data_IF_227548710554
#
_entry.id   IF_227548710554
#
_cell.length_a   1.000
_cell.length_b   1.000
_cell.length_c   1.000
_cell.angle_alpha   90.00
_cell.angle_beta   90.00
_cell.angle_gamma   90.00
#
_symmetry.space_group_name_H-M   'P 1'
#
loop_
_entity.id
_entity.type
_entity.pdbx_description
1 polymer ?
#
# COMPACT_ATOMS: atom_id res chain seq x y z
N UNK A 1 13.26 -13.75 -9.57
CA UNK A 1 12.03 -13.25 -8.80
C UNK A 1 12.24 -12.74 -7.85
N UNK A 2 12.33 -11.42 -7.72
CA UNK A 2 12.91 -11.26 -6.33
C UNK A 2 12.63 -10.48 -5.57
N UNK A 3 12.06 -11.21 -4.36
CA UNK A 3 11.61 -10.99 -3.18
C UNK A 3 12.05 -10.16 -2.28
N UNK A 4 11.04 -8.75 -2.38
CA UNK A 4 11.58 -7.93 -1.60
C UNK A 4 11.63 -8.19 -0.11
N UNK A 5 13.22 -7.34 -0.05
CA UNK A 5 13.62 -8.26 0.92
C UNK A 5 13.29 -7.74 2.21
N UNK A 6 11.96 -7.59 2.71
CA UNK A 6 11.36 -7.10 3.67
C UNK A 6 11.48 -7.86 4.94
N UNK A 7 12.29 -7.91 5.51
CA UNK A 7 13.28 -8.89 6.98
C UNK A 7 11.94 -8.26 7.96
N UNK A 8 11.31 -7.89 7.78
CA UNK A 8 9.66 -7.70 9.12
C UNK A 8 9.14 -6.67 8.71
N UNK A 9 7.70 -7.38 8.86
CA UNK A 9 6.23 -7.33 8.56
C UNK A 9 6.55 -6.07 8.65
N UNK A 10 6.43 -5.24 9.94
CA UNK A 10 6.37 -4.09 9.98
C UNK A 10 7.31 -2.61 9.32
N UNK A 11 8.38 -2.99 8.40
CA UNK A 11 8.72 -2.64 7.74
C UNK A 11 8.10 -2.39 6.56
N UNK A 12 7.15 -3.49 6.11
CA UNK A 12 6.26 -3.41 4.87
C UNK A 12 5.18 -2.99 5.25
N UNK A 13 4.46 -3.06 6.33
CA UNK A 13 3.34 -2.08 6.39
C UNK A 13 3.73 -0.63 6.78
N UNK A 14 4.59 -0.46 7.29
CA UNK A 14 5.37 0.99 6.74
C UNK A 14 5.69 1.61 5.70
N UNK A 15 6.04 0.58 4.40
CA UNK A 15 6.29 0.96 3.18
C UNK A 15 4.49 1.23 2.69
N UNK A 16 3.92 0.03 2.66
CA UNK A 16 2.68 0.65 2.41
C UNK A 16 2.07 1.83 2.94
N UNK A 17 1.67 2.25 3.89
CA UNK A 17 1.24 3.52 4.83
C UNK A 17 1.92 4.58 4.07
N UNK A 18 3.73 4.55 3.51
CA UNK A 18 3.82 6.23 3.25
C UNK A 18 3.46 5.55 1.59
N UNK A 19 3.74 4.53 0.83
CA UNK A 19 2.86 4.96 -0.50
C UNK A 19 1.25 5.32 -0.86
N UNK A 20 0.79 4.96 0.25
CA UNK A 20 -1.07 5.06 0.57
C UNK A 20 -0.97 7.14 1.23
N UNK A 21 -0.09 7.20 1.88
CA UNK A 21 0.08 8.92 1.97
C UNK A 21 0.45 9.49 0.74
N UNK A 22 1.66 9.00 0.17
CA UNK A 22 1.78 9.45 -1.57
C UNK A 22 0.61 9.71 -2.07
N UNK A 23 -0.24 8.41 -2.28
CA UNK A 23 -1.52 8.08 -3.43
C UNK A 23 -2.48 9.31 -2.85
N UNK A 24 -2.70 9.67 -1.56
CA UNK A 24 -3.37 10.68 -1.01
C UNK A 24 -2.75 12.30 -1.56
N UNK A 25 -1.97 12.61 -1.24
CA UNK A 25 -1.29 13.19 -1.51
C UNK A 25 -1.29 13.72 -3.38
N UNK A 26 -1.29 12.73 -4.07
CA UNK A 26 -1.70 13.03 -5.62
C UNK A 26 -3.58 12.83 -5.85
N UNK A 27 -4.08 12.83 -5.05
CA UNK A 27 -5.47 12.92 -5.53
C UNK A 27 -5.92 11.49 -6.35
N UNK A 28 -5.63 10.47 -5.61
CA UNK A 28 -5.63 8.98 -6.39
C UNK A 28 -6.31 8.49 -5.19
N UNK A 29 -6.09 8.78 -4.05
CA UNK A 29 -7.05 8.21 -2.89
C UNK A 29 -7.70 9.39 -2.01
N UNK A 30 -9.01 8.80 -2.11
CA UNK A 30 -10.06 9.89 -1.12
C UNK A 30 -9.82 9.90 0.08
N UNK A 31 -9.55 8.61 0.59
CA UNK A 31 -9.18 8.34 2.08
C UNK A 31 -8.27 7.13 2.11
N UNK A 32 -7.84 6.50 3.50
CA UNK A 32 -7.60 4.93 3.60
C UNK A 32 -7.97 5.18 5.49
N UNK A 33 -7.85 3.72 5.82
CA UNK A 33 -7.87 3.52 6.61
C UNK A 33 -7.21 2.28 7.19
N UNK A 34 -6.05 1.94 8.92
CA UNK A 34 -4.95 1.07 8.41
C UNK A 34 -5.62 0.76 10.06
N UNK A 35 -6.01 -0.88 10.21
CA UNK A 35 -6.38 -1.35 11.28
C UNK A 35 -4.97 -1.79 11.96
N UNK A 36 -4.61 -1.04 13.26
CA UNK A 36 -3.21 -2.02 13.74
C UNK A 36 -3.75 -3.52 15.00
N UNK A 37 -3.98 -4.36 13.91
CA UNK A 37 -3.79 -5.65 15.20
C UNK A 37 -2.41 -5.99 15.73
N UNK A 38 -2.55 -6.42 16.93
CA UNK A 38 -1.56 -7.04 17.75
C UNK A 38 -0.69 -8.21 16.83
N UNK A 39 -1.16 -8.85 15.99
CA UNK A 39 -0.31 -9.84 15.20
C UNK A 39 -0.68 -9.50 13.51
N UNK A 40 -1.30 -8.29 13.17
CA UNK A 40 -0.66 -8.08 11.97
C UNK A 40 -1.42 -6.57 11.45
N UNK A 41 -1.22 -5.52 10.20
CA UNK A 41 -1.60 -4.52 9.87
C UNK A 41 -2.30 -4.61 8.94
N UNK A 42 -3.90 -3.95 8.71
CA UNK A 42 -4.51 -4.30 7.64
C UNK A 42 -4.82 -3.22 7.34
N UNK A 43 -5.09 -3.01 5.64
CA UNK A 43 -5.39 -1.07 4.97
C UNK A 43 -6.85 -1.54 4.25
N UNK A 44 -7.57 -0.63 4.44
CA UNK A 44 -8.51 -0.43 3.54
C UNK A 44 -8.41 0.81 2.84
N UNK A 45 -8.75 0.58 1.47
CA UNK A 45 -9.13 1.87 0.96
C UNK A 45 -9.75 2.29 -0.04
N UNK A 46 -10.52 3.50 -0.27
CA UNK A 46 -11.89 3.44 -0.58
C UNK A 46 -12.26 3.54 -2.13
N UNK A 47 -11.14 2.45 -2.98
CA UNK A 47 -11.39 2.25 -4.19
C UNK A 47 -12.05 0.33 -4.21
N UNK A 48 -11.76 0.00 -3.22
CA UNK A 48 -12.41 -1.15 -2.81
C UNK A 48 -13.65 -1.53 -1.87
N UNK A 49 -14.59 -2.87 -2.06
CA UNK A 49 -16.04 -2.81 -2.02
C UNK A 49 -15.54 -2.59 -0.33
N UNK A 50 -16.54 -2.17 0.55
CA UNK A 50 -16.28 -2.16 1.94
C UNK A 50 -16.51 -3.43 2.52
N UNK A 51 -15.03 -3.40 3.23
CA UNK A 51 -14.71 -4.56 4.01
C UNK A 51 -13.91 -5.76 3.50
N UNK A 52 -12.86 -5.18 2.34
CA UNK A 52 -12.01 -5.81 1.80
C UNK A 52 -10.48 -4.91 2.58
N UNK A 53 -10.12 -5.87 3.28
CA UNK A 53 -8.92 -5.72 4.08
C UNK A 53 -7.79 -6.59 3.90
N UNK A 54 -6.87 -5.84 3.12
CA UNK A 54 -5.61 -6.09 2.50
C UNK A 54 -4.43 -6.05 3.54
N UNK A 55 -3.64 -7.33 3.45
CA UNK A 55 -2.33 -7.32 3.94
C UNK A 55 -1.58 -6.29 3.83
N UNK A 56 -0.37 -5.83 4.45
CA UNK A 56 1.09 -4.95 4.26
C UNK A 56 1.20 -5.15 2.82
N UNK A 57 1.26 -6.69 2.22
CA UNK A 57 1.75 -6.89 1.36
C UNK A 57 0.91 -6.46 0.19
N UNK A 58 -0.36 -7.32 0.11
CA UNK A 58 -0.97 -6.47 -0.88
C UNK A 58 -1.28 -5.06 -0.71
N UNK A 59 -1.69 -4.04 0.33
CA UNK A 59 -1.77 -3.07 0.38
C UNK A 59 -0.57 -2.20 -0.78
N UNK A 60 0.62 -2.79 -0.32
CA UNK A 60 2.06 -2.03 -0.66
C UNK A 60 1.84 -2.63 -2.40
N UNK A 61 1.51 -3.52 -2.58
CA UNK A 61 1.50 -4.00 -4.56
C UNK A 61 0.59 -3.62 -5.35
N UNK A 62 -0.78 -2.79 -4.39
CA UNK A 62 -1.56 -2.38 -5.17
C UNK A 62 -1.46 -0.72 -5.11
N UNK A 63 -1.12 -0.16 -4.09
CA UNK A 63 -0.39 1.15 -4.47
C UNK A 63 0.81 1.15 -5.07
N UNK A 64 1.43 0.52 -5.35
CA UNK A 64 2.90 0.82 -6.14
C UNK A 64 2.16 0.74 -7.35
N UNK A 65 1.39 -0.27 -7.89
CA UNK A 65 0.51 -0.53 -9.31
C UNK A 65 -0.61 1.18 -9.71
N UNK A 66 -0.90 1.24 -8.58
CA UNK A 66 -1.74 2.75 -8.70
C UNK A 66 -0.61 3.72 -8.84
N UNK A 67 0.40 4.01 -8.28
CA UNK A 67 1.54 5.19 -8.18
C UNK A 67 1.88 4.71 -10.18
N UNK A 68 2.30 3.88 -9.60
CA UNK A 68 3.41 2.99 -11.31
C UNK A 68 2.28 3.03 -12.33
N UNK A 69 1.11 3.44 -12.26
CA UNK A 69 0.02 3.78 -13.64
C UNK A 69 0.61 5.23 -13.88
N UNK A 70 0.70 5.90 -13.21
CA UNK A 70 1.32 7.26 -12.91
C UNK A 70 2.58 7.86 -13.71
N UNK A 71 3.23 7.19 -13.22
CA UNK A 71 4.86 7.22 -13.84
C UNK A 71 5.47 6.18 -14.54
N UNK A 72 5.10 5.93 -16.02
CA UNK A 72 5.71 4.79 -16.78
C UNK A 72 7.34 4.76 -15.71
N UNK A 73 7.79 3.24 -15.64
CA UNK A 73 9.41 3.42 -15.13
C UNK A 73 10.37 3.89 -16.12
N UNK A 74 10.70 5.29 -15.76
CA UNK A 74 11.71 6.04 -16.32
C UNK A 74 12.95 5.02 -16.13
N UNK A 75 13.29 4.27 -16.59
CA UNK A 75 14.46 3.46 -16.79
C UNK A 75 15.04 4.11 -17.18
N UNK A 76 16.44 4.81 -16.58
CA UNK A 76 17.57 5.45 -16.88
C UNK A 76 19.08 5.01 -16.54
#
# INVERSE_FOLDING_TARGET
MDKPNFHDEISLAEAAESLAKQAMHQGMLNHFTIYFYPDSWQFHFSGKPEGELLTPEEAYLYLKKLLGKTNPPTEI
#
